data_IF_700549956962
#
_entry.id   IF_700549956962
#
_cell.length_a   1.000
_cell.length_b   1.000
_cell.length_c   1.000
_cell.angle_alpha   90.00
_cell.angle_beta   90.00
_cell.angle_gamma   90.00
#
_symmetry.space_group_name_H-M   'P 1'
#
loop_
_entity.id
_entity.type
_entity.pdbx_description
1 polymer ?
#
# COMPACT_ATOMS: atom_id res chain seq x y z
N UNK A 1 36.48 -28.51 -17.89
CA UNK A 1 36.36 -27.23 -16.77
C UNK A 1 34.99 -26.82 -16.98
N UNK A 2 34.42 -26.86 -15.05
CA UNK A 2 32.70 -26.65 -15.32
C UNK A 2 32.89 -25.16 -14.54
N UNK A 3 31.87 -24.59 -15.85
CA UNK A 3 31.69 -22.82 -16.04
C UNK A 3 30.36 -23.37 -14.72
N UNK A 4 30.33 -23.21 -13.76
CA UNK A 4 29.62 -22.77 -12.56
C UNK A 4 28.79 -21.47 -12.72
N UNK A 5 27.82 -21.96 -13.37
CA UNK A 5 26.30 -20.71 -13.48
C UNK A 5 25.77 -20.41 -12.60
N UNK A 6 26.62 -19.19 -11.69
CA UNK A 6 25.93 -18.71 -10.55
C UNK A 6 24.96 -18.33 -10.87
N UNK A 7 23.25 -18.75 -11.25
CA UNK A 7 22.46 -18.19 -11.18
C UNK A 7 22.53 -16.51 -10.42
N UNK A 8 22.00 -15.59 -11.18
CA UNK A 8 22.23 -14.13 -10.79
C UNK A 8 20.91 -14.36 -9.59
N UNK A 9 20.69 -14.47 -8.40
CA UNK A 9 19.55 -14.39 -7.86
C UNK A 9 18.84 -12.90 -7.82
N UNK A 10 18.03 -12.31 -7.99
CA UNK A 10 17.50 -11.28 -7.98
C UNK A 10 18.12 -10.65 -6.53
N UNK A 11 18.62 -9.44 -6.34
CA UNK A 11 19.14 -8.87 -4.85
C UNK A 11 17.70 -8.55 -3.71
N UNK A 12 17.50 -9.20 -2.83
CA UNK A 12 16.17 -8.97 -1.54
C UNK A 12 15.39 -7.70 -2.45
N UNK A 13 16.16 -6.69 -3.02
CA UNK A 13 15.25 -5.38 -3.14
C UNK A 13 14.53 -5.17 -4.64
N UNK A 14 14.99 -6.39 -5.48
CA UNK A 14 14.33 -6.79 -6.52
C UNK A 14 12.66 -7.74 -6.48
N UNK A 15 12.63 -7.93 -5.22
CA UNK A 15 11.52 -8.74 -5.17
C UNK A 15 10.62 -8.18 -3.84
N UNK A 16 10.45 -6.94 -3.58
CA UNK A 16 9.69 -5.96 -2.90
C UNK A 16 9.24 -5.11 -3.30
N UNK A 17 7.77 -4.49 -2.68
CA UNK A 17 7.41 -3.38 -3.39
C UNK A 17 7.00 -2.30 -2.29
N UNK A 18 6.56 -0.88 -2.40
CA UNK A 18 6.22 -0.22 -0.91
C UNK A 18 5.02 -0.13 -1.54
N UNK A 19 4.06 0.41 -0.79
CA UNK A 19 2.63 0.29 -0.44
C UNK A 19 2.45 1.40 0.88
N UNK A 20 1.76 2.47 0.32
CA UNK A 20 1.18 3.57 0.87
C UNK A 20 0.01 3.13 1.66
N UNK A 21 -0.06 3.31 2.84
CA UNK A 21 -1.71 3.35 3.54
C UNK A 21 -2.14 4.00 4.76
N UNK A 22 -3.14 4.46 3.67
CA UNK A 22 -4.00 5.66 4.54
C UNK A 22 -5.58 5.31 5.31
N UNK A 23 -5.72 4.19 5.33
CA UNK A 23 -7.14 3.61 6.32
C UNK A 23 -7.01 2.74 7.07
N UNK A 24 -8.05 1.71 6.96
CA UNK A 24 -7.37 0.47 8.11
C UNK A 24 -6.16 0.17 8.32
N UNK A 25 -4.99 0.03 6.91
CA UNK A 25 -4.18 -0.70 6.72
C UNK A 25 -2.78 0.13 7.62
N UNK A 26 -2.90 1.24 8.16
CA UNK A 26 -2.05 1.70 9.20
C UNK A 26 -2.45 1.40 10.45
N UNK A 27 -2.92 0.57 10.94
CA UNK A 27 -2.63 -0.64 12.16
C UNK A 27 -1.60 -2.00 11.46
N UNK A 28 -0.64 -1.64 12.24
CA UNK A 28 0.17 -3.16 12.07
C UNK A 28 -0.58 -4.54 11.99
N UNK A 29 -1.78 -4.72 13.31
CA UNK A 29 -2.76 -5.91 13.46
C UNK A 29 -3.46 -6.40 11.85
N UNK A 30 -3.84 -5.12 11.55
CA UNK A 30 -4.42 -5.29 10.30
C UNK A 30 -4.07 -5.72 9.36
N UNK A 31 -2.96 -5.07 9.32
CA UNK A 31 -2.29 -5.77 7.62
C UNK A 31 -1.77 -7.03 7.88
N UNK A 32 -1.69 -7.06 8.93
CA UNK A 32 -1.02 -8.53 9.23
C UNK A 32 -1.87 -9.99 9.04
N UNK A 33 -2.89 -9.99 9.27
CA UNK A 33 -4.03 -10.50 9.13
C UNK A 33 -4.28 -11.63 7.96
N UNK A 34 -3.83 -10.71 6.84
CA UNK A 34 -3.34 -11.29 5.19
C UNK A 34 -2.19 -10.43 4.77
N UNK A 35 -1.50 -9.88 5.36
CA UNK A 35 -0.26 -9.67 5.16
C UNK A 35 1.22 -9.91 6.20
N UNK A 36 0.75 -11.31 6.48
CA UNK A 36 1.93 -11.09 7.97
C UNK A 36 3.37 -10.72 7.87
N UNK A 37 3.74 -10.92 6.64
CA UNK A 37 5.13 -10.16 6.14
C UNK A 37 5.74 -8.61 5.88
N UNK A 38 4.54 -8.07 6.72
CA UNK A 38 4.41 -6.65 5.82
C UNK A 38 5.43 -5.61 6.99
N UNK A 39 6.35 -5.25 6.60
CA UNK A 39 7.34 -4.66 7.50
C UNK A 39 7.15 -2.81 6.92
N UNK A 40 7.11 -2.31 8.06
CA UNK A 40 7.00 -1.10 8.36
C UNK A 40 8.29 -0.61 7.37
N UNK A 41 8.14 0.68 6.81
CA UNK A 41 9.22 1.21 6.06
C UNK A 41 9.20 2.27 6.57
N UNK A 42 8.14 3.63 6.74
CA UNK A 42 8.47 4.84 6.92
C UNK A 42 7.03 5.47 7.21
N UNK A 43 6.58 6.44 7.89
CA UNK A 43 5.79 7.81 7.53
C UNK A 43 5.74 8.54 6.43
N UNK A 44 4.70 8.40 5.61
CA UNK A 44 5.24 9.25 4.37
C UNK A 44 3.88 10.58 3.94
N UNK A 45 4.09 11.73 3.12
CA UNK A 45 3.16 12.38 3.45
C UNK A 45 2.70 12.48 1.44
N UNK A 46 1.66 12.05 1.65
CA UNK A 46 0.97 12.44 -0.04
C UNK A 46 0.35 13.90 -0.25
N UNK A 47 1.18 14.53 -1.15
CA UNK A 47 0.52 16.22 -1.19
C UNK A 47 -0.34 16.20 -2.79
N UNK A 48 -0.88 17.22 -2.46
CA UNK A 48 -2.60 17.22 -3.41
C UNK A 48 -3.31 16.24 -2.99
N UNK A 49 -3.73 15.40 -2.07
CA UNK A 49 -4.89 14.68 -2.51
C UNK A 49 -5.47 15.05 -0.94
N UNK A 50 -6.54 14.49 -0.93
CA UNK A 50 -7.33 14.80 0.32
C UNK A 50 -8.36 13.20 0.53
N UNK A 51 -8.53 12.81 2.19
CA UNK A 51 -8.95 11.73 2.78
C UNK A 51 -10.19 12.33 2.91
N UNK A 52 -10.99 10.96 2.34
CA UNK A 52 -12.65 10.86 2.58
C UNK A 52 -13.32 9.55 2.51
N UNK A 53 -14.39 9.04 2.83
CA UNK A 53 -14.67 8.09 3.37
C UNK A 53 -16.44 7.78 2.04
N UNK A 54 -16.06 6.76 1.78
CA UNK A 54 -16.92 6.44 0.68
C UNK A 54 -17.59 5.09 0.36
N UNK A 55 -18.59 5.18 0.17
CA UNK A 55 -19.25 3.67 -0.09
C UNK A 55 -19.10 3.50 -1.95
N UNK A 56 -18.31 2.76 -2.40
CA UNK A 56 -17.85 2.35 -3.42
C UNK A 56 -19.45 1.92 -4.61
N UNK A 57 -19.63 2.55 -5.34
CA UNK A 57 -20.74 2.25 -6.15
C UNK A 57 -22.24 2.49 -5.33
N UNK A 58 -22.10 3.52 -4.28
CA UNK A 58 -23.17 3.21 -3.57
C UNK A 58 -23.67 2.10 -2.24
N UNK A 59 -22.77 0.91 -2.29
CA UNK A 59 -22.66 -0.22 -1.95
C UNK A 59 -22.06 -0.05 -0.18
N UNK A 60 -22.85 -0.16 0.48
CA UNK A 60 -21.94 -0.39 2.16
C UNK A 60 -21.16 -1.19 2.40
N UNK A 61 -19.92 -1.08 2.88
CA UNK A 61 -19.44 -2.35 3.33
C UNK A 61 -20.28 -3.29 4.29
N UNK A 62 -20.16 -4.32 4.06
CA UNK A 62 -20.83 -5.83 5.03
C UNK A 62 -19.10 -5.63 6.15
N UNK A 63 -18.05 -5.52 5.55
CA UNK A 63 -17.35 -5.90 6.79
C UNK A 63 -17.43 -4.87 7.56
N UNK A 64 -17.32 -3.04 7.22
CA UNK A 64 -16.92 -2.02 7.62
C UNK A 64 -18.40 -1.56 8.35
N UNK A 65 -19.46 -1.96 7.52
CA UNK A 65 -20.64 -1.22 7.87
C UNK A 65 -20.94 0.11 7.50
N UNK A 66 -20.27 0.74 6.89
CA UNK A 66 -20.30 2.29 6.76
C UNK A 66 -18.97 2.56 5.05
N UNK A 67 -18.95 3.26 5.49
CA UNK A 67 -17.87 4.39 4.02
C UNK A 67 -16.40 4.07 4.71
N UNK A 68 -15.57 3.53 3.12
CA UNK A 68 -14.34 2.96 3.49
C UNK A 68 -13.59 4.63 3.27
N UNK A 69 -12.12 3.64 3.56
CA UNK A 69 -11.06 5.43 3.19
C UNK A 69 -11.02 5.49 1.52
N UNK A 70 -11.02 6.40 1.20
CA UNK A 70 -10.60 6.80 -0.09
C UNK A 70 -9.67 7.99 0.03
N UNK A 71 -8.85 8.28 -1.45
CA UNK A 71 -8.40 9.50 -1.49
C UNK A 71 -8.94 10.03 -2.95
N UNK A 72 -8.91 11.64 -3.17
CA UNK A 72 -8.76 12.01 -4.55
C UNK A 72 -7.76 13.17 -4.29
N UNK A 73 -7.79 13.59 -5.90
CA UNK A 73 -6.93 14.92 -5.79
C UNK A 73 -7.52 15.74 -5.63
N UNK A 74 -6.85 16.60 -5.07
CA UNK A 74 -7.51 18.40 -4.06
C UNK A 74 -6.15 19.24 -3.68
N UNK A 75 -5.73 19.54 -4.97
CA UNK A 75 -4.72 20.68 -4.08
C UNK A 75 -4.37 21.56 -3.45
N UNK A 76 -3.22 21.35 -2.44
CA UNK A 76 -3.11 21.85 -1.85
C UNK A 76 -3.11 21.33 -0.23
N UNK A 77 -4.33 20.20 -0.33
CA UNK A 77 -4.52 19.08 0.58
C UNK A 77 -3.51 17.99 0.85
N UNK A 78 -3.51 17.61 2.00
CA UNK A 78 -2.33 15.86 1.97
C UNK A 78 -2.98 15.04 2.78
N UNK A 79 -2.39 13.85 2.21
CA UNK A 79 -2.61 12.76 3.57
C UNK A 79 -1.59 12.25 3.60
N UNK A 80 -1.68 12.05 5.58
CA UNK A 80 -0.46 11.06 5.70
C UNK A 80 -0.98 9.73 5.72
N UNK A 81 0.03 9.11 5.94
CA UNK A 81 -0.16 7.54 5.77
C UNK A 81 1.21 6.28 5.90
N UNK A 82 1.44 5.34 6.30
CA UNK A 82 2.16 4.21 6.62
C UNK A 82 2.97 3.74 4.94
N UNK A 83 3.98 3.45 4.74
CA UNK A 83 4.31 3.24 3.50
C UNK A 83 4.96 1.55 4.42
N UNK A 84 4.58 0.56 3.67
CA UNK A 84 4.90 -0.74 3.58
C UNK A 84 5.79 -1.69 3.13
N UNK A 85 6.88 -2.07 3.46
CA UNK A 85 7.65 -2.89 2.65
C UNK A 85 7.15 -4.31 2.87
N UNK A 86 6.44 -5.00 0.97
CA UNK A 86 6.70 -5.97 1.54
C UNK A 86 6.79 -7.09 0.34
N UNK A 87 6.97 -8.08 0.16
CA UNK A 87 7.47 -8.97 -0.89
C UNK A 87 6.44 -9.23 -2.45
N UNK A 88 6.57 -9.41 -3.47
CA UNK A 88 6.20 -9.20 -5.30
C UNK A 88 5.02 -10.27 -5.00
N UNK A 89 5.48 -11.44 -4.32
CA UNK A 89 4.46 -12.74 -4.19
C UNK A 89 3.14 -12.73 -3.41
N UNK A 90 3.22 -10.97 -2.89
CA UNK A 90 1.59 -10.85 -1.52
C UNK A 90 1.21 -9.58 -2.43
N UNK A 91 1.79 -9.06 -4.04
CA UNK A 91 1.00 -8.19 -4.77
C UNK A 91 -0.53 -9.45 -5.18
N UNK A 92 -0.58 -10.38 -5.47
CA UNK A 92 -2.04 -10.77 -5.73
C UNK A 92 -3.10 -10.63 -4.60
N UNK A 93 -2.43 -11.17 -3.80
CA UNK A 93 -3.10 -11.16 -1.94
C UNK A 93 -3.93 -9.60 -1.89
N UNK A 94 -2.99 -8.64 -2.01
CA UNK A 94 -3.30 -7.03 -2.11
C UNK A 94 -4.12 -7.17 -3.08
N UNK A 95 -4.34 -7.32 -4.14
CA UNK A 95 -5.20 -6.95 -5.24
C UNK A 95 -6.35 -7.73 -4.97
N UNK A 96 -6.41 -8.56 -4.36
CA UNK A 96 -8.08 -9.28 -3.68
C UNK A 96 -8.67 -8.45 -2.99
N UNK A 97 -8.34 -7.66 -2.56
CA UNK A 97 -8.08 -6.99 -0.71
C UNK A 97 -8.79 -5.51 -1.18
N UNK A 98 -7.71 -5.11 -2.30
CA UNK A 98 -7.82 -4.05 -2.71
C UNK A 98 -8.77 -3.34 -4.33
N UNK A 99 -9.31 -4.44 -5.03
CA UNK A 99 -10.37 -4.79 -6.08
C UNK A 99 -10.99 -2.82 -6.06
N UNK A 100 -11.18 -2.53 -5.11
CA UNK A 100 -11.82 -1.25 -5.54
C UNK A 100 -11.00 0.12 -5.20
N UNK A 101 -9.50 -0.04 -4.87
CA UNK A 101 -8.80 1.07 -5.26
C UNK A 101 -7.76 1.23 -6.26
N UNK A 102 -7.91 2.42 -6.80
CA UNK A 102 -7.37 3.00 -8.10
C UNK A 102 -6.21 2.27 -8.13
N UNK A 103 -5.94 1.58 -9.14
CA UNK A 103 -4.97 0.24 -8.97
C UNK A 103 -3.31 0.67 -9.39
N UNK A 104 -2.95 1.92 -9.32
CA UNK A 104 -1.59 1.98 -9.42
C UNK A 104 -1.52 3.81 -9.84
N UNK A 105 -1.20 4.47 -8.43
CA UNK A 105 -0.48 5.28 -8.79
C UNK A 105 1.08 5.41 -8.57
N UNK A 106 1.39 6.08 -9.38
CA UNK A 106 3.05 6.57 -9.32
C UNK A 106 2.82 8.03 -8.62
N UNK A 107 2.84 8.12 -7.41
CA UNK A 107 2.68 9.64 -6.52
C UNK A 107 4.04 9.82 -6.41
N UNK A 108 4.60 10.74 -6.66
CA UNK A 108 5.70 11.14 -5.63
C UNK A 108 5.35 11.67 -4.26
N UNK A 109 5.63 10.86 -3.62
CA UNK A 109 5.43 11.08 -1.74
C UNK A 109 7.03 11.61 -1.05
N UNK A 110 6.83 12.78 -0.48
CA UNK A 110 8.18 13.00 0.72
C UNK A 110 7.89 11.87 1.98
N UNK A 111 9.60 11.36 1.93
CA UNK A 111 9.87 10.70 3.29
C UNK A 111 9.97 11.90 4.42
N UNK A 112 9.34 11.84 5.49
CA UNK A 112 10.00 12.36 6.58
C UNK A 112 11.08 11.86 6.99
N UNK A 113 11.72 11.94 7.21
CA UNK A 113 13.67 11.73 7.78
C UNK A 113 13.42 12.71 9.32
N UNK A 114 13.21 11.65 10.23
CA UNK A 114 13.88 12.46 11.69
C UNK A 114 14.72 12.71 11.67
#
# INVERSE_FOLDING_TARGET
MANSGCKDAPGPDEESFLYFAYGSNLLTERIHLRNPSAAFFCVARLQDFKLDFGNSQGKTSQTWHGGIATIFQSPGDEVWGVVWKMNKSNLNSLDELFAWVQKKMVCRWSIKRS
#
